data_IF_415439335461
#
_entry.id   IF_415439335461
#
_cell.length_a   1.000
_cell.length_b   1.000
_cell.length_c   1.000
_cell.angle_alpha   90.00
_cell.angle_beta   90.00
_cell.angle_gamma   90.00
#
_symmetry.space_group_name_H-M   'P 1'
#
loop_
_entity.id
_entity.type
_entity.pdbx_description
1 polymer ?
#
# COMPACT_ATOMS: atom_id res chain seq x y z
N UNK A 1 -18.11 -14.27 3.86
CA UNK A 1 -18.21 -12.93 4.80
C UNK A 1 -18.71 -11.22 3.79
N UNK A 2 -19.22 -11.52 2.78
CA UNK A 2 -20.09 -10.14 2.57
C UNK A 2 -19.60 -9.04 2.98
N UNK A 3 -19.59 -8.33 2.64
CA UNK A 3 -19.19 -6.69 3.07
C UNK A 3 -20.27 -6.40 4.07
N UNK A 4 -20.32 -7.25 5.35
CA UNK A 4 -21.59 -6.49 6.66
C UNK A 4 -20.66 -5.50 7.58
N UNK A 5 -19.90 -4.86 6.73
CA UNK A 5 -19.51 -3.54 6.92
C UNK A 5 -20.80 -2.41 7.67
N UNK A 6 -21.42 -1.56 8.66
CA UNK A 6 -22.52 -0.55 8.23
C UNK A 6 -21.98 0.15 7.21
N UNK A 7 -23.23 0.57 6.51
CA UNK A 7 -22.90 1.95 5.62
C UNK A 7 -22.36 2.88 5.55
N UNK A 8 -20.71 3.39 4.78
CA UNK A 8 -20.28 4.33 5.37
C UNK A 8 -19.85 5.31 3.96
N UNK A 9 -20.14 6.40 4.34
CA UNK A 9 -20.08 7.79 3.76
C UNK A 9 -18.53 8.31 3.93
N UNK A 10 -17.88 8.37 2.26
CA UNK A 10 -16.54 8.95 2.71
C UNK A 10 -16.78 10.49 1.76
N UNK A 11 -16.29 11.37 2.49
CA UNK A 11 -16.34 12.47 1.40
C UNK A 11 -14.76 13.19 1.51
N UNK A 12 -13.93 13.09 0.00
CA UNK A 12 -13.00 13.13 -0.03
C UNK A 12 -12.89 14.63 -1.21
N UNK A 13 -11.37 15.00 -0.34
CA UNK A 13 -11.21 16.79 -1.27
C UNK A 13 -9.86 16.65 -1.84
N UNK A 14 -9.83 16.88 -2.62
CA UNK A 14 -7.81 16.43 -2.88
C UNK A 14 -8.16 18.40 -3.34
N UNK A 15 -6.48 19.17 -2.94
CA UNK A 15 -6.19 20.29 -3.26
C UNK A 15 -4.77 19.75 -4.65
N UNK A 16 -4.57 20.37 -5.26
CA UNK A 16 -3.54 19.95 -6.29
C UNK A 16 -2.06 20.31 -5.59
N UNK A 17 -2.19 21.87 -5.48
CA UNK A 17 -0.49 21.92 -5.02
C UNK A 17 -0.71 22.90 -4.50
N UNK A 18 0.08 22.80 -3.16
CA UNK A 18 0.74 21.15 -2.58
C UNK A 18 -0.60 20.55 -1.98
N UNK A 19 -0.19 19.05 -2.61
CA UNK A 19 -0.98 18.39 -3.21
C UNK A 19 -1.41 17.80 -1.34
N UNK A 20 -2.97 18.21 -0.64
CA UNK A 20 -3.59 17.86 0.13
C UNK A 20 -4.69 17.64 -0.04
N UNK A 21 -4.70 15.89 0.54
CA UNK A 21 -5.99 15.22 0.74
C UNK A 21 -6.73 15.17 1.66
N UNK A 22 -7.92 15.11 2.02
CA UNK A 22 -8.58 14.98 3.27
C UNK A 22 -9.73 13.97 3.18
N UNK A 23 -9.97 12.60 3.73
CA UNK A 23 -11.14 12.00 3.93
C UNK A 23 -11.59 12.09 5.05
N UNK A 24 -13.16 12.08 5.24
CA UNK A 24 -13.74 12.22 5.97
C UNK A 24 -15.29 11.19 6.10
N UNK A 25 -15.00 10.35 6.86
CA UNK A 25 -16.51 9.16 7.01
C UNK A 25 -17.56 9.91 7.43
N UNK A 26 -18.74 9.16 7.63
CA UNK A 26 -20.03 9.81 8.75
C UNK A 26 -19.81 9.06 9.98
N UNK A 27 -18.53 8.23 10.47
CA UNK A 27 -18.25 8.13 11.92
C UNK A 27 -17.63 8.92 12.58
N UNK A 28 -17.17 10.33 11.95
CA UNK A 28 -16.30 11.03 12.37
C UNK A 28 -14.62 11.08 12.52
N UNK A 29 -14.57 9.78 11.69
CA UNK A 29 -12.57 9.41 11.67
C UNK A 29 -12.74 10.19 10.15
N UNK A 30 -11.16 10.87 10.42
CA UNK A 30 -10.75 11.69 9.43
C UNK A 30 -9.57 11.34 8.77
N UNK A 31 -9.06 10.82 7.77
CA UNK A 31 -7.59 11.00 7.18
C UNK A 31 -7.55 12.19 6.28
N UNK A 32 -6.31 12.90 6.96
CA UNK A 32 -5.56 14.22 6.35
C UNK A 32 -4.23 13.02 5.52
N UNK A 33 -4.06 13.80 4.70
CA UNK A 33 -2.77 13.29 3.61
C UNK A 33 -2.37 14.87 3.06
N UNK A 34 -0.71 14.95 3.62
CA UNK A 34 -0.24 16.19 2.58
C UNK A 34 0.73 15.57 2.36
N UNK A 35 1.16 16.03 0.97
CA UNK A 35 2.20 15.07 0.33
C UNK A 35 2.72 16.65 -0.29
N UNK A 36 4.05 17.33 0.61
CA UNK A 36 4.85 18.33 -0.57
C UNK A 36 6.50 17.99 -1.19
N UNK A 37 6.49 18.31 -2.28
CA UNK A 37 7.65 18.70 -2.78
C UNK A 37 8.95 19.49 -2.05
N UNK A 38 9.23 19.21 -1.11
CA UNK A 38 10.02 20.09 -0.27
C UNK A 38 11.41 20.59 -1.63
N UNK A 39 12.49 20.24 -2.04
CA UNK A 39 13.10 20.47 -3.19
C UNK A 39 12.92 19.14 -4.23
N UNK A 40 13.55 19.38 -5.67
CA UNK A 40 13.41 18.57 -6.74
C UNK A 40 13.46 17.23 -6.66
N UNK A 41 14.27 17.28 -5.35
CA UNK A 41 14.99 15.44 -5.34
C UNK A 41 14.25 15.27 -3.78
N UNK A 42 13.51 15.86 -2.66
CA UNK A 42 13.21 15.63 -1.53
C UNK A 42 11.58 15.43 -1.79
N UNK A 43 11.00 14.41 -1.61
CA UNK A 43 9.29 14.07 -1.44
C UNK A 43 8.94 14.04 0.55
N UNK A 44 8.10 14.96 0.80
CA UNK A 44 7.65 14.34 2.15
C UNK A 44 5.82 14.56 2.11
N UNK A 45 6.22 13.52 3.09
CA UNK A 45 4.30 13.07 3.09
C UNK A 45 3.89 13.59 4.30
N UNK A 46 3.20 13.52 5.40
CA UNK A 46 2.05 13.45 6.09
C UNK A 46 1.11 12.75 6.29
N UNK A 47 0.77 12.18 7.09
CA UNK A 47 -0.56 11.49 7.06
C UNK A 47 -0.92 11.47 8.56
N UNK A 48 -2.34 12.22 8.96
CA UNK A 48 -2.57 12.15 10.24
C UNK A 48 -4.28 11.33 10.32
N UNK A 49 -4.94 10.50 10.78
CA UNK A 49 -5.79 10.16 10.89
C UNK A 49 -6.38 10.01 12.65
N UNK A 50 -7.51 10.46 12.62
CA UNK A 50 -8.34 10.40 13.18
C UNK A 50 -9.62 9.79 13.61
N UNK A 51 -9.78 9.25 14.69
CA UNK A 51 -11.28 8.39 14.60
C UNK A 51 -12.23 8.66 16.01
N UNK A 52 -13.42 8.68 15.62
CA UNK A 52 -14.39 9.57 16.20
C UNK A 52 -13.92 10.61 17.41
N UNK A 53 -12.82 11.69 17.24
CA UNK A 53 -12.50 12.92 17.69
C UNK A 53 -11.20 12.27 18.25
N UNK A 54 -10.38 10.74 18.55
CA UNK A 54 -9.53 10.96 19.20
C UNK A 54 -8.53 10.94 17.89
N UNK A 55 -7.17 11.07 18.22
CA UNK A 55 -5.96 11.14 17.12
C UNK A 55 -5.52 9.59 17.06
N UNK A 56 -5.45 9.03 16.49
CA UNK A 56 -5.13 7.17 16.81
C UNK A 56 -3.58 7.34 16.06
N UNK A 57 -3.28 7.78 14.53
CA UNK A 57 -2.31 7.84 14.21
C UNK A 57 -1.46 8.96 13.05
N UNK A 58 -0.99 9.73 13.68
CA UNK A 58 0.05 10.29 12.62
C UNK A 58 1.41 9.65 12.42
N UNK A 59 2.04 9.70 11.04
CA UNK A 59 2.86 9.33 10.39
C UNK A 59 3.79 10.53 8.94
N UNK A 60 4.94 10.54 9.25
CA UNK A 60 5.76 11.41 8.16
C UNK A 60 6.56 10.59 7.26
N UNK A 61 6.54 10.39 6.51
CA UNK A 61 7.50 10.04 5.08
C UNK A 61 8.22 11.26 4.69
N UNK A 62 9.59 10.65 4.65
CA UNK A 62 10.58 11.35 4.13
C UNK A 62 11.19 10.68 2.70
N UNK A 63 11.10 10.94 1.78
CA UNK A 63 11.62 10.33 0.40
C UNK A 63 12.52 10.74 0.00
N UNK A 64 13.62 10.77 0.00
CA UNK A 64 14.91 11.38 -0.89
C UNK A 64 14.80 10.36 -1.86
N UNK A 65 15.26 11.23 -3.15
CA UNK A 65 15.32 10.43 -4.61
C UNK A 65 16.72 10.89 -5.27
N UNK A 66 17.49 10.18 -5.28
CA UNK A 66 19.16 10.91 -5.75
C UNK A 66 18.96 10.30 -7.17
N UNK A 67 20.07 10.02 -8.15
CA UNK A 67 20.12 9.39 -9.24
C UNK A 67 20.61 7.74 -9.37
N UNK A 68 20.90 7.69 -8.49
CA UNK A 68 21.30 5.98 -8.03
C UNK A 68 20.93 5.43 -6.84
N UNK A 69 20.22 6.32 -6.28
CA UNK A 69 19.98 5.57 -4.80
C UNK A 69 18.29 6.28 -4.17
N UNK A 70 17.66 5.68 -3.72
CA UNK A 70 16.54 6.19 -2.97
C UNK A 70 17.05 6.07 -1.79
N UNK A 71 16.41 6.66 -0.94
CA UNK A 71 16.09 6.81 0.93
C UNK A 71 14.65 7.10 1.28
N UNK A 72 14.33 6.41 2.04
CA UNK A 72 12.88 6.57 2.69
C UNK A 72 12.88 6.60 4.01
N UNK A 73 12.02 7.25 4.69
CA UNK A 73 12.54 7.45 6.46
C UNK A 73 11.74 7.87 6.73
N UNK A 74 10.33 6.81 7.01
CA UNK A 74 8.97 6.90 7.56
C UNK A 74 8.81 6.73 9.15
N UNK A 75 8.39 7.76 9.97
CA UNK A 75 8.15 7.50 11.33
C UNK A 75 6.41 8.16 11.43
N UNK A 76 6.00 6.47 11.88
CA UNK A 76 4.64 6.22 12.15
C UNK A 76 4.73 6.36 14.02
N UNK A 77 3.15 7.02 14.04
CA UNK A 77 2.85 6.73 15.51
C UNK A 77 3.86 7.32 16.65
N UNK A 78 4.52 8.04 16.33
CA UNK A 78 4.87 8.69 17.56
C UNK A 78 4.26 8.64 19.08
N UNK A 79 4.38 8.26 19.90
CA UNK A 79 3.60 8.28 21.21
C UNK A 79 4.59 8.89 22.42
N UNK A 80 4.12 10.24 22.59
CA UNK A 80 4.84 11.58 23.39
C UNK A 80 4.53 10.66 24.78
N UNK A 81 3.56 10.09 25.11
CA UNK A 81 3.24 10.34 26.49
C UNK A 81 4.25 8.13 26.71
N UNK A 82 4.24 7.89 25.87
CA UNK A 82 4.62 6.28 25.64
C UNK A 82 6.22 5.86 25.32
N UNK A 83 6.91 7.30 24.98
CA UNK A 83 7.64 7.27 24.10
C UNK A 83 8.19 6.10 23.23
N UNK A 84 7.12 6.04 22.80
CA UNK A 84 7.59 4.82 21.75
C UNK A 84 7.21 5.10 20.03
N UNK A 85 8.06 5.33 19.40
CA UNK A 85 8.52 5.70 18.42
C UNK A 85 8.21 4.51 17.14
N UNK A 86 7.85 4.15 15.91
CA UNK A 86 8.19 3.29 14.85
C UNK A 86 8.79 4.19 13.76
N UNK A 87 10.09 3.83 13.84
CA UNK A 87 10.98 4.17 13.14
C UNK A 87 11.38 3.21 11.93
N UNK A 88 11.15 3.68 10.36
CA UNK A 88 11.32 2.78 9.22
C UNK A 88 12.48 3.45 7.97
N UNK A 89 13.50 3.02 7.87
CA UNK A 89 14.19 3.49 6.81
C UNK A 89 14.09 2.73 5.70
N UNK A 90 13.82 2.46 4.83
CA UNK A 90 14.52 2.18 3.41
C UNK A 90 15.49 2.33 2.57
N UNK A 91 16.26 1.88 2.12
CA UNK A 91 18.09 2.18 1.34
C UNK A 91 17.54 1.62 0.62
N UNK A 92 17.37 2.30 -1.25
CA UNK A 92 17.29 1.00 -1.90
C UNK A 92 18.46 1.79 -3.23
N UNK A 93 19.51 0.92 -3.60
CA UNK A 93 20.78 1.42 -4.52
C UNK A 93 20.82 0.65 -6.17
N UNK A 94 20.63 1.00 -6.88
CA UNK A 94 21.01 0.49 -8.30
C UNK A 94 21.99 0.36 -8.78
N UNK A 95 22.69 -1.08 -8.42
CA UNK A 95 24.17 -1.87 -8.59
C UNK A 95 24.09 -2.02 -10.26
N UNK A 96 23.32 -2.10 -11.07
CA UNK A 96 22.96 -2.11 -12.00
C UNK A 96 21.55 -2.12 -13.12
N UNK A 97 21.73 -1.48 -13.99
CA UNK A 97 20.24 -0.71 -14.84
C UNK A 97 19.08 -1.96 -15.08
N UNK A 98 19.20 -2.92 -14.62
CA UNK A 98 17.82 -4.57 -14.30
C UNK A 98 18.55 -4.96 -12.93
N UNK A 99 18.98 -4.46 -12.14
CA UNK A 99 19.40 -4.68 -10.82
C UNK A 99 19.23 -3.76 -9.43
N UNK A 100 18.40 -3.68 -8.54
CA UNK A 100 18.43 -3.02 -7.60
C UNK A 100 18.42 -3.65 -6.46
N UNK A 101 19.06 -3.18 -5.35
CA UNK A 101 19.60 -3.74 -4.25
C UNK A 101 19.32 -2.95 -3.16
N UNK A 102 18.52 -2.70 -1.89
CA UNK A 102 18.04 -2.56 -0.90
C UNK A 102 18.03 -3.07 0.21
N UNK A 103 17.67 -2.09 1.30
CA UNK A 103 18.19 -3.12 2.74
C UNK A 103 17.09 -2.02 3.23
N UNK A 104 15.83 -2.46 3.90
CA UNK A 104 14.72 -2.31 4.50
C UNK A 104 15.29 -2.12 6.62
N UNK A 105 15.56 -1.17 7.31
CA UNK A 105 15.39 -1.21 8.70
C UNK A 105 14.37 -0.38 9.25
N UNK A 106 13.42 -1.38 10.17
CA UNK A 106 12.58 -0.63 10.95
C UNK A 106 13.37 -1.11 12.41
N UNK A 107 13.22 -0.08 13.30
CA UNK A 107 13.66 0.77 14.13
C UNK A 107 12.43 0.79 15.17
N UNK A 108 11.98 0.36 16.30
CA UNK A 108 10.94 0.79 17.21
C UNK A 108 12.10 1.08 18.75
N UNK A 109 12.40 2.20 18.73
CA UNK A 109 12.89 2.60 19.99
C UNK A 109 12.18 2.82 20.79
N UNK A 110 12.03 1.46 21.77
CA UNK A 110 11.19 1.42 23.26
C UNK A 110 12.82 1.16 23.85
N UNK A 111 13.08 1.54 25.07
CA UNK A 111 14.11 1.74 25.99
C UNK A 111 13.92 -0.31 26.61
N UNK A 112 14.55 -0.81 25.79
CA UNK A 112 14.74 -2.16 26.27
C UNK A 112 15.81 -2.73 25.35
N UNK A 113 16.76 -2.97 25.49
CA UNK A 113 18.00 -3.85 25.14
C UNK A 113 17.37 -5.15 24.59
N UNK A 114 17.49 -5.11 22.86
CA UNK A 114 17.68 -6.25 22.23
C UNK A 114 17.94 -5.81 20.58
N UNK A 115 19.44 -6.10 20.09
CA UNK A 115 19.76 -5.82 18.99
C UNK A 115 18.91 -6.45 17.95
N UNK A 116 17.51 -6.47 16.95
CA UNK A 116 17.26 -6.77 16.34
C UNK A 116 17.27 -6.91 15.29
N UNK A 117 17.45 -8.18 14.53
CA UNK A 117 18.31 -8.56 13.92
C UNK A 117 17.20 -8.38 11.73
N UNK A 118 17.33 -7.83 11.21
CA UNK A 118 16.38 -7.62 10.32
C UNK A 118 16.19 -8.84 9.75
N UNK A 119 15.26 -9.43 9.16
CA UNK A 119 15.06 -10.21 7.98
C UNK A 119 14.99 -9.57 6.37
N UNK A 120 15.60 -10.26 5.92
CA UNK A 120 15.66 -9.76 4.44
C UNK A 120 14.22 -9.97 3.83
N UNK A 121 14.06 -8.65 3.14
CA UNK A 121 12.83 -9.26 1.95
C UNK A 121 13.89 -9.34 0.96
N UNK A 122 13.52 -10.67 0.30
CA UNK A 122 14.12 -10.62 -1.66
C UNK A 122 13.11 -11.01 -2.13
N UNK A 123 12.35 -9.56 -2.70
CA UNK A 123 11.04 -9.74 -3.74
C UNK A 123 11.78 -9.30 -4.97
N UNK A 124 11.99 -10.32 -5.45
CA UNK A 124 11.89 -9.86 -7.09
C UNK A 124 10.98 -9.46 -8.14
N UNK A 125 11.04 -8.03 -8.22
CA UNK A 125 9.26 -7.59 -9.13
C UNK A 125 10.45 -8.02 -10.65
N UNK A 126 9.52 -8.13 -11.64
CA UNK A 126 10.28 -8.44 -13.08
C UNK A 126 8.74 -7.39 -13.54
N UNK A 127 9.67 -6.84 -14.62
CA UNK A 127 8.44 -5.81 -15.43
C UNK A 127 9.02 -5.90 -16.98
N UNK A 128 7.85 -6.60 -17.65
CA UNK A 128 8.04 -6.69 -18.95
C UNK A 128 6.50 -5.64 -19.29
N UNK A 129 6.43 -4.81 -20.02
CA UNK A 129 5.81 -3.38 -20.90
C UNK A 129 4.75 -3.87 -20.93
N UNK A 130 3.85 -4.95 -20.80
CA UNK A 130 2.68 -5.13 -21.19
C UNK A 130 2.16 -6.03 -20.24
N UNK A 131 2.37 -6.46 -19.45
CA UNK A 131 1.98 -7.89 -18.05
C UNK A 131 2.99 -7.36 -17.03
N UNK A 132 2.83 -6.86 -15.92
CA UNK A 132 2.81 -6.63 -14.81
C UNK A 132 3.11 -8.10 -13.75
N UNK A 133 3.89 -8.99 -13.81
CA UNK A 133 3.89 -9.88 -12.70
C UNK A 133 4.94 -9.52 -11.25
N UNK A 134 3.83 -9.71 -10.21
CA UNK A 134 4.43 -9.35 -8.82
C UNK A 134 4.77 -11.33 -8.58
N UNK A 135 5.85 -11.62 -7.74
CA UNK A 135 5.67 -12.42 -6.42
C UNK A 135 6.31 -11.65 -5.72
N UNK A 136 5.52 -12.09 -4.22
CA UNK A 136 5.65 -11.87 -2.96
C UNK A 136 6.24 -12.24 -2.01
N UNK A 137 6.65 -12.57 -1.42
CA UNK A 137 7.29 -14.06 -0.55
C UNK A 137 7.09 -13.00 1.01
N UNK A 138 6.37 -13.00 1.79
CA UNK A 138 6.19 -12.37 3.76
C UNK A 138 6.70 -13.87 3.82
N UNK A 139 7.71 -13.94 5.28
CA UNK A 139 7.75 -14.72 5.82
C UNK A 139 8.14 -14.50 7.41
N UNK A 140 6.94 -14.44 8.50
CA UNK A 140 7.28 -13.99 9.38
C UNK A 140 7.56 -14.56 10.70
N UNK A 141 9.07 -14.54 11.18
CA UNK A 141 9.49 -15.49 11.60
C UNK A 141 9.55 -16.01 13.25
N UNK A 142 8.39 -14.42 13.49
CA UNK A 142 7.71 -14.75 15.06
C UNK A 142 6.34 -15.81 14.79
N UNK A 143 5.56 -16.22 14.21
CA UNK A 143 4.95 -16.83 13.47
C UNK A 143 4.96 -18.06 13.33
N UNK A 144 6.05 -18.10 12.73
CA UNK A 144 6.39 -19.14 12.19
C UNK A 144 5.66 -19.65 10.85
N UNK A 145 5.15 -18.43 10.09
CA UNK A 145 4.43 -18.44 8.80
C UNK A 145 5.15 -17.72 8.07
N UNK A 146 4.86 -18.16 6.57
CA UNK A 146 5.11 -17.88 5.65
C UNK A 146 4.49 -18.26 4.55
N UNK A 147 3.81 -16.79 4.26
CA UNK A 147 3.08 -16.49 2.93
C UNK A 147 3.67 -16.42 1.70
N UNK A 148 3.12 -16.81 0.48
CA UNK A 148 3.45 -16.58 -1.07
C UNK A 148 2.79 -16.49 -1.74
N UNK A 149 2.48 -15.33 -2.45
CA UNK A 149 1.08 -15.03 -3.48
C UNK A 149 2.40 -14.28 -4.75
N UNK A 150 1.46 -14.62 -5.65
CA UNK A 150 1.86 -14.57 -7.18
C UNK A 150 0.66 -13.72 -7.77
N UNK A 151 0.51 -12.62 -8.44
CA UNK A 151 0.13 -11.62 -8.38
C UNK A 151 0.11 -11.25 -10.23
N UNK A 152 -0.90 -11.25 -11.32
CA UNK A 152 -0.57 -10.29 -12.79
C UNK A 152 -1.26 -9.97 -12.88
N UNK A 153 -0.83 -8.48 -13.48
CA UNK A 153 -1.86 -7.39 -13.62
C UNK A 153 -1.31 -7.28 -14.92
N UNK A 154 -2.69 -7.99 -16.59
CA UNK A 154 -2.46 -7.49 -17.44
C UNK A 154 -3.91 -6.56 -17.79
N UNK A 155 -2.72 -5.32 -18.47
CA UNK A 155 -3.24 -4.09 -19.09
C UNK A 155 -3.50 -4.40 -20.86
N UNK A 156 -4.95 -4.03 -21.01
CA UNK A 156 -5.17 -4.40 -22.35
C UNK A 156 -6.06 -2.93 -22.82
N UNK A 157 -5.21 -2.29 -23.02
CA UNK A 157 -5.34 -1.03 -23.78
C UNK A 157 -6.27 -0.62 -25.43
N UNK A 158 -6.17 -1.66 -25.55
CA UNK A 158 -7.42 -1.82 -26.70
C UNK A 158 -8.78 -2.19 -26.34
N UNK A 159 -8.89 -2.84 -25.13
CA UNK A 159 -10.08 -2.89 -24.93
C UNK A 159 -10.38 -1.91 -23.32
N UNK A 160 -9.53 -1.18 -23.29
CA UNK A 160 -9.66 -0.26 -22.12
C UNK A 160 -10.11 -1.18 -20.71
N UNK A 161 -9.67 -2.21 -20.37
CA UNK A 161 -9.81 -3.31 -19.53
C UNK A 161 -8.62 -3.31 -18.93
N UNK A 162 -8.54 -3.43 -17.58
CA UNK A 162 -6.91 -3.90 -16.79
C UNK A 162 -8.23 -5.13 -16.14
N UNK A 163 -6.96 -5.85 -15.89
CA UNK A 163 -7.28 -7.43 -15.20
C UNK A 163 -6.18 -7.52 -14.18
N UNK A 164 -6.34 -8.01 -12.87
CA UNK A 164 -5.66 -8.69 -11.31
C UNK A 164 -6.05 -9.41 -11.28
N UNK A 165 -5.13 -10.42 -11.31
CA UNK A 165 -5.31 -11.67 -10.68
C UNK A 165 -4.15 -11.74 -9.83
N UNK A 166 -4.46 -13.12 -8.31
CA UNK A 166 -3.67 -13.18 -7.02
C UNK A 166 -3.99 -14.52 -6.87
N UNK A 167 -2.89 -15.26 -6.36
CA UNK A 167 -2.79 -16.30 -5.91
C UNK A 167 -2.00 -16.78 -5.01
N UNK A 168 -2.18 -16.70 -3.71
CA UNK A 168 -1.53 -16.87 -2.53
C UNK A 168 -1.57 -18.42 -2.22
N UNK A 169 -0.65 -18.56 -1.14
CA UNK A 169 -0.04 -19.97 -0.44
C UNK A 169 -0.99 -20.63 -0.17
N UNK A 170 -1.77 -20.01 0.57
CA UNK A 170 -3.30 -20.15 1.53
C UNK A 170 -4.33 -20.45 0.85
N UNK A 171 -4.53 -21.01 -0.43
CA UNK A 171 -5.00 -21.55 -1.61
C UNK A 171 -6.25 -20.63 -1.78
N UNK A 172 -5.54 -19.53 -1.74
CA UNK A 172 -6.61 -18.15 -2.06
C UNK A 172 -6.58 -17.38 -3.20
N UNK A 173 -7.34 -17.60 -4.33
CA UNK A 173 -7.11 -16.80 -5.83
C UNK A 173 -8.14 -15.58 -5.57
N UNK A 174 -7.97 -14.73 -6.26
CA UNK A 174 -8.89 -13.69 -6.21
C UNK A 174 -8.84 -12.89 -7.81
N UNK A 175 -9.66 -12.21 -8.47
CA UNK A 175 -9.32 -11.63 -9.37
C UNK A 175 -10.70 -10.22 -9.80
N UNK A 176 -9.98 -9.28 -9.89
CA UNK A 176 -10.51 -7.86 -10.60
C UNK A 176 -9.94 -7.45 -11.65
N UNK A 177 -11.65 -7.39 -12.26
CA UNK A 177 -11.69 -6.94 -13.68
C UNK A 177 -12.15 -5.34 -13.09
N UNK A 178 -11.16 -4.48 -14.11
CA UNK A 178 -11.76 -2.91 -14.51
C UNK A 178 -11.57 -2.85 -15.86
N UNK A 179 -13.05 -2.26 -16.16
CA UNK A 179 -13.41 -1.61 -17.59
C UNK A 179 -13.69 -0.47 -17.65
N UNK A 180 -13.09 0.60 -18.18
CA UNK A 180 -13.56 2.01 -18.69
C UNK A 180 -14.64 1.84 -20.21
N UNK A 181 -15.60 2.53 -20.17
CA UNK A 181 -16.27 2.80 -21.25
C UNK A 181 -16.58 3.69 -21.98
N UNK A 182 -15.74 4.15 -22.42
CA UNK A 182 -16.18 5.64 -23.57
C UNK A 182 -16.92 5.34 -24.14
N UNK A 183 -18.00 6.20 -24.43
CA UNK A 183 -17.71 7.60 -24.49
C UNK A 183 -18.16 8.34 -22.58
N UNK A 184 -18.80 7.41 -22.08
CA UNK A 184 -19.11 7.98 -20.26
C UNK A 184 -17.67 8.22 -19.72
N UNK A 185 -17.98 8.74 -19.30
CA UNK A 185 -16.69 8.95 -17.85
C UNK A 185 -17.45 7.76 -16.78
N UNK A 186 -17.34 6.40 -17.07
CA UNK A 186 -18.11 5.56 -16.49
C UNK A 186 -16.71 4.28 -16.65
N UNK A 187 -16.01 3.79 -15.27
CA UNK A 187 -15.32 2.78 -15.00
C UNK A 187 -16.36 1.48 -14.29
N UNK A 188 -16.30 0.39 -14.64
CA UNK A 188 -16.99 -0.51 -13.88
C UNK A 188 -15.80 -1.80 -13.39
N UNK A 189 -15.81 -1.84 -12.17
CA UNK A 189 -14.71 -3.11 -11.62
C UNK A 189 -15.76 -4.09 -10.94
N UNK A 190 -15.52 -5.51 -11.32
CA UNK A 190 -15.78 -6.45 -10.57
C UNK A 190 -14.40 -7.36 -10.37
N UNK A 191 -15.10 -7.60 -9.12
CA UNK A 191 -13.77 -8.54 -7.94
C UNK A 191 -14.57 -9.62 -7.87
N UNK A 192 -13.77 -10.89 -7.42
CA UNK A 192 -14.41 -12.12 -6.86
C UNK A 192 -13.02 -12.53 -5.87
N UNK A 193 -12.83 -13.55 -5.07
CA UNK A 193 -12.18 -13.80 -4.36
C UNK A 193 -12.61 -14.96 -3.28
N UNK A 194 -12.09 -16.21 -3.89
CA UNK A 194 -12.42 -17.55 -3.57
C UNK A 194 -11.35 -18.05 -2.76
N UNK A 195 -11.25 -18.44 -1.49
CA UNK A 195 -10.44 -19.16 -0.16
C UNK A 195 -11.00 -20.87 -0.37
N UNK A 196 -10.32 -21.60 -1.01
CA UNK A 196 -10.83 -22.91 -1.16
C UNK A 196 -10.80 -23.52 0.15
N UNK A 197 -9.77 -23.21 1.36
CA UNK A 197 -9.46 -24.00 2.63
C UNK A 197 -10.52 -24.10 3.18
N UNK A 198 -11.30 -22.44 3.23
CA UNK A 198 -12.06 -21.64 4.41
C UNK A 198 -13.03 -22.34 4.04
N UNK A 199 -13.69 -22.30 2.40
CA UNK A 199 -15.06 -22.36 1.38
C UNK A 199 -15.50 -20.82 1.81
N UNK A 200 -14.75 -20.07 1.55
CA UNK A 200 -15.53 -18.72 1.80
C UNK A 200 -15.47 -18.30 0.26
N UNK A 201 -16.23 -17.53 -0.38
CA UNK A 201 -16.64 -17.07 -1.55
C UNK A 201 -16.78 -15.62 -1.02
N UNK A 202 -16.18 -14.90 -1.81
CA UNK A 202 -16.46 -13.21 -2.18
C UNK A 202 -16.43 -12.44 -3.11
N UNK A 203 -17.99 -11.93 -3.71
CA UNK A 203 -17.73 -10.78 -4.61
C UNK A 203 -18.23 -9.51 -4.77
N UNK A 204 -17.70 -8.75 -5.41
CA UNK A 204 -18.62 -7.36 -5.70
C UNK A 204 -18.03 -6.47 -6.81
N UNK A 205 -19.19 -5.63 -6.90
CA UNK A 205 -18.89 -4.51 -7.97
C UNK A 205 -18.98 -3.18 -7.26
N UNK A 206 -18.22 -2.67 -8.13
CA UNK A 206 -17.91 -1.10 -7.86
C UNK A 206 -17.92 -0.09 -9.74
N UNK A 207 -18.93 0.51 -9.35
CA UNK A 207 -18.78 1.43 -10.60
C UNK A 207 -18.41 3.02 -10.13
N UNK A 208 -17.32 3.47 -11.03
CA UNK A 208 -16.70 4.62 -10.83
C UNK A 208 -16.90 5.92 -12.16
N UNK A 209 -17.87 6.71 -11.23
CA UNK A 209 -18.24 7.76 -12.40
C UNK A 209 -17.34 8.85 -12.43
N UNK A 210 -16.55 9.64 -13.03
CA UNK A 210 -15.11 10.41 -13.48
C UNK A 210 -14.39 10.94 -14.37
#
# INVERSE_FOLDING_TARGET
MSTLGPSSYHFNATFAFPTLVGDMDNSGSLNAQVLQLVAERIRTKAVFQTHQAKFVTWQFDGEYRGDDCTATLTLGNPDILGESVILVAHFLQSVTPRLVLGGEMVSVPHLSLSPRVPGSPWGLTFVPPQVQVGVELEANTRLQDTTFAFGYQLNLPRANMVFRGLVDSNWSVGGVLEKKLPPLPVTLALGAFLNHWKNRFHCGFSVIVG
#
